data_IF_024799877411
#
_entry.id   IF_024799877411
#
_cell.length_a   1.000
_cell.length_b   1.000
_cell.length_c   1.000
_cell.angle_alpha   90.00
_cell.angle_beta   90.00
_cell.angle_gamma   90.00
#
_symmetry.space_group_name_H-M   'P 1'
#
loop_
_entity.id
_entity.type
_entity.pdbx_description
1 polymer ?
#
# COMPACT_ATOMS: atom_id res chain seq x y z
N UNK A 1 -7.25 1.69 4.36
CA UNK A 1 -8.85 2.24 4.92
C UNK A 1 -9.75 2.83 4.70
N UNK A 2 -9.80 3.49 3.61
CA UNK A 2 -11.19 3.64 2.83
C UNK A 2 -12.01 2.81 2.27
N UNK A 3 -11.31 1.78 1.86
CA UNK A 3 -12.09 0.51 1.34
C UNK A 3 -12.31 -0.66 3.33
N UNK A 4 -12.22 0.02 4.15
CA UNK A 4 -12.26 -0.64 5.04
C UNK A 4 -13.65 0.34 6.02
N UNK A 5 -13.79 0.76 5.75
CA UNK A 5 -14.26 2.23 6.95
C UNK A 5 -15.70 1.78 6.63
N UNK A 6 -16.27 1.02 5.93
CA UNK A 6 -17.40 0.76 5.84
C UNK A 6 -17.99 -1.24 5.35
N UNK A 7 -17.87 -1.07 6.88
CA UNK A 7 -18.02 -2.94 6.75
C UNK A 7 -18.85 -3.45 6.02
N UNK A 8 -19.82 -3.10 5.85
CA UNK A 8 -21.24 -3.87 4.65
C UNK A 8 -19.92 -4.05 2.79
N UNK A 9 -19.63 -2.68 2.88
CA UNK A 9 -18.95 -2.12 1.43
C UNK A 9 -17.85 -3.21 1.22
N UNK A 10 -17.08 -3.57 2.26
CA UNK A 10 -15.19 -3.61 2.81
C UNK A 10 -15.24 -4.93 1.51
N UNK A 11 -15.84 -5.93 1.59
CA UNK A 11 -15.50 -7.16 0.45
C UNK A 11 -15.95 -6.67 -0.90
N UNK A 12 -16.47 -5.75 -1.10
CA UNK A 12 -16.76 -5.18 -2.45
C UNK A 12 -15.46 -4.29 -3.23
N UNK A 13 -15.61 -3.03 -2.09
CA UNK A 13 -13.91 -2.37 -1.65
C UNK A 13 -12.68 -2.32 -2.03
N UNK A 14 -12.49 -4.07 -1.62
CA UNK A 14 -10.68 -4.69 -1.63
C UNK A 14 -11.45 -5.19 -3.19
N UNK A 15 -12.26 -5.67 -3.46
CA UNK A 15 -12.02 -6.56 -4.85
C UNK A 15 -12.14 -5.49 -5.61
N UNK A 16 -12.65 -4.49 -5.61
CA UNK A 16 -12.38 -3.45 -6.56
C UNK A 16 -10.88 -3.01 -6.96
N UNK A 17 -10.34 -2.64 -5.10
CA UNK A 17 -9.15 -2.14 -4.70
C UNK A 17 -7.96 -3.09 -5.92
N UNK A 18 -8.58 -4.61 -5.64
CA UNK A 18 -7.23 -5.46 -5.70
C UNK A 18 -7.19 -4.99 -7.21
N UNK A 19 -8.27 -4.93 -8.06
CA UNK A 19 -8.69 -5.07 -9.87
C UNK A 19 -7.77 -3.92 -10.12
N UNK A 20 -7.93 -2.54 -9.55
CA UNK A 20 -7.29 -1.39 -9.43
C UNK A 20 -5.45 -1.35 -9.61
N UNK A 21 -5.22 -2.34 -8.57
CA UNK A 21 -3.87 -2.65 -8.35
C UNK A 21 -3.27 -2.97 -9.15
N UNK A 22 -4.09 -4.11 -10.03
CA UNK A 22 -3.47 -5.14 -10.68
C UNK A 22 -3.29 -4.62 -12.36
N UNK A 23 -4.45 -3.63 -12.59
CA UNK A 23 -3.90 -2.86 -13.65
C UNK A 23 -3.09 -1.51 -13.43
N UNK A 24 -2.76 -1.50 -12.56
CA UNK A 24 -1.75 -0.07 -12.18
C UNK A 24 -0.69 -1.00 -12.20
N UNK A 25 -0.35 -2.15 -11.95
CA UNK A 25 1.02 -3.02 -12.26
C UNK A 25 0.96 -3.40 -13.40
N UNK A 26 0.32 -3.56 -14.38
CA UNK A 26 0.07 -3.87 -15.60
C UNK A 26 0.94 -2.48 -16.56
N UNK A 27 0.77 -1.14 -15.82
CA UNK A 27 1.09 0.17 -16.41
C UNK A 27 2.25 0.44 -16.27
N UNK A 28 2.87 0.04 -14.83
CA UNK A 28 3.81 0.04 -14.30
C UNK A 28 5.60 -0.84 -15.68
N UNK A 29 4.71 -2.02 -15.30
CA UNK A 29 5.51 -2.96 -15.57
C UNK A 29 5.39 -2.89 -17.76
N UNK A 30 4.40 -1.93 -18.03
CA UNK A 30 4.89 -1.61 -19.74
C UNK A 30 5.62 -0.34 -19.87
N UNK A 31 5.84 0.37 -18.64
CA UNK A 31 6.34 1.67 -18.88
C UNK A 31 8.06 1.11 -18.46
N UNK A 32 7.88 -0.01 -18.18
CA UNK A 32 9.59 -0.44 -17.70
C UNK A 32 10.04 -0.68 -19.55
N UNK A 33 9.60 -1.22 -20.44
CA UNK A 33 9.63 -1.22 -21.43
C UNK A 33 10.11 -0.32 -22.60
N UNK A 34 9.44 1.10 -21.97
CA UNK A 34 9.88 1.94 -22.78
C UNK A 34 11.32 2.28 -22.48
N UNK A 35 11.59 3.50 -23.70
CA UNK A 35 12.82 4.39 -23.14
C UNK A 35 13.40 5.18 -21.90
N UNK A 36 13.62 4.51 -20.76
CA UNK A 36 13.71 5.13 -19.71
C UNK A 36 15.59 5.37 -19.79
N UNK A 37 15.95 6.11 -18.89
CA UNK A 37 17.14 6.69 -18.12
C UNK A 37 17.38 5.36 -17.03
N UNK A 38 18.79 5.27 -16.67
CA UNK A 38 19.30 4.50 -15.94
C UNK A 38 18.63 4.50 -14.34
N UNK A 39 18.50 6.14 -14.38
CA UNK A 39 17.94 5.94 -13.10
C UNK A 39 16.33 6.21 -12.80
N UNK A 40 15.50 7.15 -13.74
CA UNK A 40 14.38 6.70 -13.91
C UNK A 40 14.06 4.74 -14.02
N UNK A 41 14.63 4.73 -14.84
CA UNK A 41 14.37 2.84 -14.52
C UNK A 41 14.46 2.01 -13.11
N UNK A 42 15.80 2.65 -12.66
CA UNK A 42 15.71 2.17 -10.66
C UNK A 42 14.40 2.87 -10.29
N UNK A 43 14.59 4.02 -10.47
CA UNK A 43 13.10 3.78 -9.71
C UNK A 43 11.87 3.54 -9.85
N UNK A 44 11.35 3.14 -11.09
CA UNK A 44 10.53 2.59 -11.64
C UNK A 44 10.33 1.08 -11.08
N UNK A 45 11.59 0.57 -10.90
CA UNK A 45 11.76 -1.58 -10.50
C UNK A 45 11.41 -0.61 -8.47
N UNK A 46 12.17 0.01 -7.97
CA UNK A 46 12.02 0.09 -6.69
C UNK A 46 10.32 0.07 -6.54
N UNK A 47 9.46 1.29 -7.23
CA UNK A 47 8.10 1.45 -7.59
C UNK A 47 7.29 -0.02 -7.20
N UNK A 48 7.77 -0.73 -8.46
CA UNK A 48 6.78 -2.04 -9.04
C UNK A 48 7.48 -2.74 -7.34
N UNK A 49 8.42 -3.13 -6.87
CA UNK A 49 8.59 -3.95 -5.96
C UNK A 49 7.81 -3.88 -4.77
N UNK A 50 7.40 -2.00 -4.53
CA UNK A 50 6.49 -1.99 -3.69
C UNK A 50 5.09 -2.00 -3.55
N UNK A 51 4.71 -1.78 -5.14
CA UNK A 51 3.33 -2.04 -5.43
C UNK A 51 2.97 -3.48 -5.35
N UNK A 52 3.83 -4.87 -5.62
CA UNK A 52 3.54 -5.54 -5.92
C UNK A 52 3.60 -6.37 -4.35
N UNK A 53 4.43 -5.99 -3.19
CA UNK A 53 3.79 -6.27 -2.26
C UNK A 53 2.51 -5.47 -1.77
N UNK A 54 1.94 -4.50 -1.46
CA UNK A 54 0.73 -3.72 -1.75
C UNK A 54 -0.80 -4.83 -1.97
N UNK A 55 -0.30 -5.16 -3.54
CA UNK A 55 -1.65 -5.85 -4.12
C UNK A 55 -1.41 -7.28 -3.29
N UNK A 56 -0.72 -7.53 -3.29
CA UNK A 56 -0.06 -8.98 -1.44
C UNK A 56 -0.92 -8.57 -0.74
N UNK A 57 -1.28 -7.81 0.03
CA UNK A 57 -1.18 -7.19 1.38
C UNK A 57 -2.93 -7.36 1.22
N UNK A 58 -3.48 -6.52 -0.13
CA UNK A 58 -5.15 -6.50 -0.56
C UNK A 58 -5.67 -7.73 -0.67
N UNK A 59 -4.63 -8.49 -1.30
CA UNK A 59 -5.14 -9.91 -1.60
C UNK A 59 -5.36 -10.68 -0.28
N UNK A 60 -4.13 -10.87 0.55
CA UNK A 60 -4.28 -11.18 2.25
C UNK A 60 -5.38 -10.52 2.57
N UNK A 61 -5.66 -9.42 3.19
CA UNK A 61 -7.34 -8.49 3.38
C UNK A 61 -8.58 -9.37 2.86
N UNK A 62 -8.51 -9.44 1.87
CA UNK A 62 -9.65 -10.08 0.96
C UNK A 62 -9.72 -11.86 1.40
N UNK A 63 -8.85 -12.13 1.47
CA UNK A 63 -8.68 -13.68 1.98
C UNK A 63 -9.32 -14.16 2.79
N UNK A 64 -8.54 -13.19 3.77
CA UNK A 64 -8.81 -13.12 5.52
C UNK A 64 -10.48 -12.79 5.88
N UNK A 65 -11.24 -12.40 5.11
CA UNK A 65 -12.46 -11.52 5.49
C UNK A 65 -12.48 -10.45 5.82
N UNK A 66 -11.12 -9.33 6.46
CA UNK A 66 -11.03 -7.92 6.66
C UNK A 66 -12.21 -7.18 6.60
N UNK A 67 -12.76 -6.93 7.31
CA UNK A 67 -13.86 -5.95 7.17
C UNK A 67 -13.94 -4.54 7.77
N UNK A 68 -12.88 -4.74 8.85
CA UNK A 68 -13.02 -2.92 9.61
C UNK A 68 -11.02 -2.62 9.47
N UNK A 69 -10.99 -1.59 9.90
CA UNK A 69 -9.62 -0.75 10.13
C UNK A 69 -9.17 -1.49 11.33
N UNK A 70 -9.54 -1.97 12.17
CA UNK A 70 -9.59 -2.78 13.43
C UNK A 70 -8.82 -4.20 13.22
N UNK A 71 -9.21 -4.63 12.25
CA UNK A 71 -8.99 -5.84 12.30
C UNK A 71 -6.78 -6.40 12.28
N UNK A 72 -6.42 -7.02 12.49
CA UNK A 72 -5.24 -7.37 12.84
C UNK A 72 -4.51 -7.49 11.65
N UNK A 73 -5.11 -8.01 10.56
CA UNK A 73 -4.45 -8.29 9.16
C UNK A 73 -4.25 -6.82 8.54
N UNK A 74 -5.12 -5.99 8.57
CA UNK A 74 -4.76 -4.44 8.26
C UNK A 74 -3.70 -4.12 9.33
N UNK A 75 -4.34 -3.85 10.75
CA UNK A 75 -3.24 -3.49 11.64
C UNK A 75 -1.69 -3.88 11.99
N UNK A 76 -1.50 -5.05 11.32
CA UNK A 76 -0.07 -5.88 10.97
C UNK A 76 0.60 -4.88 10.23
N UNK A 77 -0.22 -4.73 9.02
CA UNK A 77 0.50 -3.98 7.93
C UNK A 77 1.63 -2.22 8.63
N UNK A 78 2.73 -2.36 7.70
CA UNK A 78 3.79 -0.89 8.26
C UNK A 78 2.29 0.39 7.41
N UNK A 79 2.29 1.48 8.10
CA UNK A 79 1.29 2.36 7.83
C UNK A 79 1.97 3.77 7.80
N UNK A 80 2.25 4.64 6.78
CA UNK A 80 2.39 5.82 7.23
C UNK A 80 1.53 6.56 6.76
N UNK A 81 1.49 7.69 7.86
CA UNK A 81 0.63 8.56 8.09
C UNK A 81 1.43 10.11 7.97
N UNK A 82 1.36 11.29 7.61
CA UNK A 82 1.30 12.91 8.12
C UNK A 82 0.78 13.26 9.06
N UNK A 83 1.57 13.15 10.23
CA UNK A 83 0.70 14.01 11.38
C UNK A 83 0.39 15.53 11.49
N UNK A 84 -0.48 15.92 11.18
CA UNK A 84 -0.22 17.44 11.53
C UNK A 84 -0.37 17.89 13.04
N UNK A 85 -0.42 17.27 13.80
CA UNK A 85 0.12 18.16 14.95
C UNK A 85 1.38 18.30 15.04
N UNK A 86 2.30 16.68 14.76
CA UNK A 86 3.94 16.79 14.97
C UNK A 86 5.08 17.39 13.47
N UNK A 87 3.85 17.72 12.78
CA UNK A 87 4.26 18.04 11.53
C UNK A 87 5.34 17.12 10.61
N UNK A 88 5.01 16.12 10.91
CA UNK A 88 6.13 14.82 10.99
C UNK A 88 5.09 13.65 10.17
N UNK A 89 6.34 12.90 8.86
CA UNK A 89 5.50 11.39 8.77
C UNK A 89 5.74 10.37 10.39
N UNK A 90 4.84 9.93 10.71
CA UNK A 90 4.93 8.61 11.56
C UNK A 90 4.64 7.54 11.16
N UNK A 91 5.30 6.21 11.18
CA UNK A 91 5.16 5.13 10.90
C UNK A 91 4.32 4.29 12.51
N UNK A 92 3.02 3.33 11.54
CA UNK A 92 2.58 2.89 12.76
C UNK A 92 2.18 1.41 11.95
N UNK A 93 2.24 0.06 13.39
CA UNK A 93 2.62 -0.80 12.81
C UNK A 93 1.87 -1.43 14.26
N UNK A 94 0.95 -2.34 14.02
CA UNK A 94 0.12 -3.02 15.64
C UNK A 94 -0.01 -2.06 16.46
N UNK A 95 -0.03 -1.51 17.30
CA UNK A 95 0.91 -0.55 18.51
C UNK A 95 1.10 0.22 18.88
N UNK A 96 2.16 -0.17 18.35
CA UNK A 96 3.41 0.90 18.09
C UNK A 96 3.46 2.16 17.03
N UNK A 97 4.27 3.32 17.45
CA UNK A 97 4.37 4.58 16.55
C UNK A 97 5.68 4.81 16.59
N UNK A 98 6.60 5.15 15.54
CA UNK A 98 7.23 5.61 15.49
C UNK A 98 7.71 6.81 14.26
N UNK A 99 8.50 7.77 14.62
CA UNK A 99 9.12 8.90 13.20
C UNK A 99 9.72 8.05 12.35
N UNK A 100 9.33 8.62 10.93
CA UNK A 100 10.12 8.64 9.72
C UNK A 100 11.58 8.32 10.23
N UNK A 101 12.49 7.86 9.50
CA UNK A 101 13.92 8.47 9.37
C UNK A 101 14.66 9.37 8.64
N UNK A 102 13.69 9.36 7.29
CA UNK A 102 14.34 10.37 6.08
C UNK A 102 15.86 9.50 5.59
N UNK A 103 15.95 8.52 5.73
CA UNK A 103 17.04 8.08 4.67
C UNK A 103 16.70 7.34 3.45
N UNK A 104 17.65 7.33 2.66
CA UNK A 104 17.60 7.43 1.59
C UNK A 104 17.86 5.46 1.18
N UNK A 105 16.81 5.03 0.51
CA UNK A 105 17.02 3.57 -0.80
C UNK A 105 17.32 3.46 -1.51
#
# INVERSE_FOLDING_TARGET
>A
EKALSDPDAAKKAIRTLKKKWVSYLSKLVTMTRSKLDKVNRKKVVALITIEVHARDSIDKLGKAGCTQVTDFEWVSQLRFYWDQTANDCVVKQVLSVFSYGYEYQ
#
